data_IF_585161406766
#
_entry.id   IF_585161406766
#
_cell.length_a   1.000
_cell.length_b   1.000
_cell.length_c   1.000
_cell.angle_alpha   90.00
_cell.angle_beta   90.00
_cell.angle_gamma   90.00
#
_symmetry.space_group_name_H-M   'P 1'
#
loop_
_entity.id
_entity.type
_entity.pdbx_description
1 polymer ?
#
# COMPACT_ATOMS: atom_id res chain seq x y z
N UNK A 1 -1.76 12.66 2.84
CA UNK A 1 -2.06 12.53 1.43
C UNK A 1 -3.19 11.61 1.15
N UNK A 2 -4.09 11.55 0.31
CA UNK A 2 -4.88 10.54 -0.39
C UNK A 2 -4.75 10.15 -1.77
N UNK A 3 -4.54 8.57 -2.11
CA UNK A 3 -3.99 8.07 -3.61
C UNK A 3 -4.79 7.14 -3.79
N UNK A 4 -5.63 6.91 -5.10
CA UNK A 4 -6.40 5.93 -5.41
C UNK A 4 -5.07 4.94 -6.44
N UNK A 5 -5.07 3.55 -6.25
CA UNK A 5 -3.84 3.37 -7.16
C UNK A 5 -4.38 2.01 -7.13
N UNK A 6 -4.17 1.02 -8.74
CA UNK A 6 -4.53 -0.30 -8.95
C UNK A 6 -3.43 -1.20 -8.85
N UNK A 7 -3.65 -1.91 -7.88
CA UNK A 7 -3.16 -3.38 -6.94
C UNK A 7 -2.19 -3.80 -8.03
N UNK A 8 -0.74 -3.67 -7.89
CA UNK A 8 0.23 -4.44 -9.43
C UNK A 8 0.72 -5.53 -8.09
N UNK A 9 1.39 -5.93 -7.38
CA UNK A 9 1.89 -6.37 -6.33
C UNK A 9 1.93 -6.31 -5.08
N UNK A 10 2.03 -7.35 -3.90
CA UNK A 10 2.66 -6.97 -2.48
C UNK A 10 3.52 -8.10 -2.26
N UNK A 11 4.71 -7.21 -1.55
CA UNK A 11 5.48 -8.54 -0.47
C UNK A 11 5.09 -8.19 0.83
N UNK A 12 5.13 -9.61 1.26
CA UNK A 12 5.11 -9.85 2.80
C UNK A 12 6.35 -9.91 3.66
N UNK A 13 6.57 -9.42 4.64
CA UNK A 13 8.38 -9.80 5.16
C UNK A 13 7.38 -9.50 6.85
N UNK A 14 8.48 -9.52 7.77
CA UNK A 14 8.31 -9.46 9.23
C UNK A 14 8.85 -8.71 10.06
N UNK A 15 8.81 -7.84 10.55
CA UNK A 15 9.73 -6.85 11.71
C UNK A 15 10.67 -7.63 12.61
N UNK A 16 11.57 -7.25 12.33
CA UNK A 16 13.05 -8.27 13.14
C UNK A 16 12.66 -7.87 14.68
N UNK A 17 12.33 -7.17 15.30
CA UNK A 17 11.90 -6.76 16.45
C UNK A 17 10.97 -7.68 17.00
N UNK A 18 9.83 -8.14 16.60
CA UNK A 18 8.53 -8.88 17.21
C UNK A 18 8.14 -9.54 16.35
N UNK A 19 8.72 -9.99 14.82
CA UNK A 19 7.87 -10.43 14.04
C UNK A 19 6.50 -10.07 13.41
N UNK A 20 5.87 -8.77 13.75
CA UNK A 20 4.95 -8.69 13.29
C UNK A 20 4.82 -8.35 11.60
N UNK A 21 3.90 -8.49 10.79
CA UNK A 21 3.95 -8.46 9.20
C UNK A 21 3.84 -7.19 9.07
N UNK A 22 5.23 -6.70 8.09
CA UNK A 22 5.24 -5.62 7.32
C UNK A 22 4.61 -5.88 6.06
N UNK A 23 3.89 -5.27 5.17
CA UNK A 23 3.45 -5.02 3.63
C UNK A 23 4.14 -4.06 2.75
N UNK A 24 5.31 -4.38 1.83
CA UNK A 24 5.14 -3.20 0.63
C UNK A 24 4.26 -3.41 -0.32
N UNK A 25 3.48 -2.44 -0.39
CA UNK A 25 2.20 -2.38 -1.95
C UNK A 25 3.37 -1.84 -3.21
N UNK A 26 2.74 -2.07 -3.98
CA UNK A 26 3.16 -1.70 -5.45
C UNK A 26 2.06 -1.23 -6.28
N UNK A 27 1.47 0.05 -6.63
CA UNK A 27 0.49 0.20 -7.39
C UNK A 27 0.92 1.33 -8.79
N UNK A 28 -0.15 1.10 -9.51
CA UNK A 28 0.00 2.31 -10.52
C UNK A 28 -1.32 3.08 -10.31
N UNK A 29 -1.15 4.80 -10.39
CA UNK A 29 -1.78 5.44 -10.44
C UNK A 29 -2.44 5.51 -11.66
N UNK A 30 -3.26 6.73 -11.76
CA UNK A 30 -4.29 7.42 -13.00
C UNK A 30 -3.83 7.68 -14.06
N UNK A 31 -1.90 7.89 -13.97
CA UNK A 31 -1.48 8.61 -14.84
C UNK A 31 -0.16 6.71 -15.67
N UNK A 32 -0.22 6.14 -14.84
CA UNK A 32 0.46 4.67 -14.97
C UNK A 32 1.52 5.27 -14.26
N UNK A 33 1.47 5.95 -13.41
CA UNK A 33 3.45 6.28 -12.65
C UNK A 33 2.93 5.31 -11.37
N UNK A 34 4.82 4.99 -10.86
CA UNK A 34 4.33 3.95 -9.89
C UNK A 34 4.38 4.54 -8.31
N UNK A 35 3.92 3.79 -7.51
CA UNK A 35 3.12 4.33 -6.39
C UNK A 35 3.40 3.29 -5.48
N UNK A 36 4.75 3.86 -4.56
CA UNK A 36 5.12 2.47 -3.26
C UNK A 36 4.78 3.38 -2.33
N UNK A 37 4.17 1.58 -1.72
CA UNK A 37 3.46 1.83 -0.16
C UNK A 37 4.39 1.07 0.75
N UNK A 38 4.28 1.14 2.13
CA UNK A 38 4.53 0.28 3.03
C UNK A 38 3.49 0.44 4.64
N UNK A 39 3.03 -0.44 5.03
CA UNK A 39 2.30 -0.75 5.69
C UNK A 39 3.11 -1.26 7.00
N UNK A 40 2.85 -1.02 7.90
CA UNK A 40 3.68 -1.12 8.92
C UNK A 40 2.48 -2.24 10.06
N UNK A 41 2.63 -2.75 11.07
CA UNK A 41 2.18 -3.76 11.71
C UNK A 41 0.62 -3.34 11.87
N UNK A 42 0.41 -1.91 12.64
CA UNK A 42 -1.01 -2.29 13.20
C UNK A 42 -1.64 -1.36 12.04
N UNK A 43 -1.73 -0.69 10.33
CA UNK A 43 -1.53 -0.50 9.55
C UNK A 43 -2.22 -1.70 8.54
N UNK A 44 -1.22 -2.67 8.62
CA UNK A 44 -1.28 -3.97 7.75
C UNK A 44 -2.35 -4.88 8.75
N UNK A 45 -2.74 -4.70 9.64
CA UNK A 45 -3.61 -5.88 10.93
C UNK A 45 -5.00 -4.75 10.09
N UNK A 46 -5.02 -3.71 10.61
CA UNK A 46 -6.61 -3.00 10.16
C UNK A 46 -7.05 -3.14 9.21
N UNK A 47 -6.07 -2.47 8.27
CA UNK A 47 -6.34 -2.30 6.43
C UNK A 47 -5.76 -3.67 5.44
N UNK A 48 -5.89 -4.77 5.93
CA UNK A 48 -5.64 -5.89 4.83
C UNK A 48 -5.40 -5.39 3.54
N UNK A 49 -4.77 -6.11 3.01
CA UNK A 49 -4.86 -5.82 1.36
C UNK A 49 -6.03 -7.43 1.01
N UNK A 50 -7.05 -7.20 0.28
CA UNK A 50 -8.20 -7.73 -0.34
C UNK A 50 -8.02 -8.43 -1.73
N UNK A 51 -7.15 -8.47 -2.41
CA UNK A 51 -6.70 -8.75 -3.75
C UNK A 51 -6.44 -8.08 -4.92
N UNK A 52 -6.66 -8.60 -5.67
CA UNK A 52 -6.06 -7.55 -6.94
C UNK A 52 -7.67 -6.45 -7.39
N UNK A 53 -6.93 -5.05 -7.49
CA UNK A 53 -8.60 -4.18 -7.40
C UNK A 53 -7.92 -2.91 -6.88
N UNK A 54 -8.18 -1.76 -7.50
CA UNK A 54 -8.56 -0.60 -6.99
C UNK A 54 -8.21 -0.30 -5.51
N UNK A 55 -7.49 0.49 -4.78
CA UNK A 55 -7.30 1.26 -3.30
C UNK A 55 -7.75 2.26 -3.27
N UNK A 56 -8.04 2.85 -2.21
CA UNK A 56 -7.72 3.87 -1.78
C UNK A 56 -6.95 4.07 -0.46
N UNK A 57 -6.66 5.06 -0.33
CA UNK A 57 -5.20 4.89 0.48
C UNK A 57 -4.68 6.10 1.10
N UNK A 58 -4.39 6.12 2.56
CA UNK A 58 -3.89 7.87 3.40
C UNK A 58 -3.07 7.47 4.13
N UNK A 59 -1.96 8.27 3.57
CA UNK A 59 -0.73 8.30 4.19
C UNK A 59 0.05 9.43 4.27
N UNK A 60 1.25 9.24 5.15
CA UNK A 60 2.72 10.46 4.98
C UNK A 60 3.65 9.89 3.36
N UNK A 61 3.63 10.65 3.00
CA UNK A 61 4.94 10.54 1.95
C UNK A 61 6.18 10.62 3.00
N UNK A 62 6.99 9.55 2.68
CA UNK A 62 8.26 9.26 2.68
C UNK A 62 9.20 9.19 1.90
N UNK A 63 10.64 9.64 2.23
CA UNK A 63 11.56 9.23 1.17
C UNK A 63 12.39 7.91 1.61
N UNK A 64 12.98 7.02 1.39
CA UNK A 64 13.74 6.21 1.49
C UNK A 64 14.52 5.53 0.20
N UNK A 65 15.94 5.87 0.32
CA UNK A 65 17.16 5.28 -0.40
C UNK A 65 16.73 5.58 -1.76
N UNK A 66 15.90 7.09 -1.93
CA UNK A 66 15.73 8.19 -2.92
C UNK A 66 14.72 7.91 -3.84
N UNK A 67 13.43 7.00 -3.31
CA UNK A 67 12.93 6.45 -3.76
C UNK A 67 11.42 7.13 -2.91
N UNK A 68 10.51 7.68 -3.52
CA UNK A 68 9.23 8.06 -2.79
C UNK A 68 8.27 7.10 -2.74
N UNK A 69 7.83 6.81 -1.16
CA UNK A 69 6.92 5.71 -0.81
C UNK A 69 6.17 6.04 0.56
N UNK A 70 4.23 6.35 0.17
CA UNK A 70 3.63 6.15 1.14
C UNK A 70 3.53 5.42 2.12
N UNK A 71 4.19 5.83 3.52
CA UNK A 71 3.50 4.86 4.20
C UNK A 71 1.75 5.36 5.17
N UNK A 72 1.46 4.10 4.66
CA UNK A 72 -0.48 4.02 4.89
C UNK A 72 -0.66 3.69 6.24
N UNK A 73 -2.07 4.83 6.64
CA UNK A 73 -2.15 4.72 7.99
C UNK A 73 -3.52 4.05 7.64
N UNK A 74 -4.05 4.26 6.29
CA UNK A 74 -5.53 3.54 6.12
C UNK A 74 -5.50 3.56 5.07
N UNK A 75 -6.26 1.93 4.76
CA UNK A 75 -6.53 1.94 3.33
C UNK A 75 -8.41 0.78 3.38
N UNK A 76 -8.65 1.16 2.15
CA UNK A 76 -9.89 0.31 1.49
C UNK A 76 -9.85 -0.16 0.16
N UNK A 77 -10.39 -0.87 -0.55
CA UNK A 77 -10.39 -1.68 -1.30
C UNK A 77 -11.58 -1.21 -2.08
N UNK A 78 -11.60 -0.23 -3.37
CA UNK A 78 -13.18 0.17 -4.10
C UNK A 78 -13.37 -0.40 -4.61
N UNK A 79 -12.82 -1.49 -5.46
CA UNK A 79 -13.16 -2.82 -6.32
C UNK A 79 -12.66 -2.81 -7.90
N UNK A 80 -13.17 -3.26 -8.49
CA UNK A 80 -13.33 -3.24 -9.86
C UNK A 80 -14.12 -3.37 -10.36
N UNK A 81 -14.74 -2.45 -11.69
CA UNK A 81 -15.70 -2.54 -12.33
C UNK A 81 -15.17 -3.73 -13.67
N UNK A 82 -15.89 -5.00 -13.64
CA UNK A 82 -15.63 -6.07 -14.28
C UNK A 82 -16.90 -5.35 -15.50
N UNK A 83 -16.62 -5.24 -16.63
CA UNK A 83 -17.63 -4.77 -17.74
C UNK A 83 -18.51 -6.27 -18.05
#
# INVERSE_FOLDING_TARGET
>A
MTCLGYLVCIKHTATKKDQRRLHFGNFLDPEGAWLDTVHFPDSAANFPFRGRGFYAFTGIVMEDFGVLTVSVTFMEKVGIKTG
#
